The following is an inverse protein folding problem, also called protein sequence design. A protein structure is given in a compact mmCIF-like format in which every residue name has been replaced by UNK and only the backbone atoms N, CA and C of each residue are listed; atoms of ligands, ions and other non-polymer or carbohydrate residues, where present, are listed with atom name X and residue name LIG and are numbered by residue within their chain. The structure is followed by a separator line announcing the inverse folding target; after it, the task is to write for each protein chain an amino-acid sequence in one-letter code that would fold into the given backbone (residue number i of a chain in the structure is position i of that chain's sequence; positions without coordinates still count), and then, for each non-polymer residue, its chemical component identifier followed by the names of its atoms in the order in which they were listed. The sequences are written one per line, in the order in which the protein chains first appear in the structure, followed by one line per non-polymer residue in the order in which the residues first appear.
data_IF_580541083007
#
_entry.id   IF_580541083007
#
_cell.length_a   1.000
_cell.length_b   1.000
_cell.length_c   1.000
_cell.angle_alpha   90.00
_cell.angle_beta   90.00
_cell.angle_gamma   90.00
#
_symmetry.space_group_name_H-M   'P 1'
#
loop_
_entity.id
_entity.type
_entity.pdbx_description
1 polymer ?
#
# COMPACT_ATOMS: atom_id res chain seq x y z
N UNK A 1 7.01 14.03 20.44
CA UNK A 1 5.29 14.00 21.07
C UNK A 1 4.81 14.78 19.97
N UNK A 2 3.77 15.00 19.45
CA UNK A 2 2.80 16.04 18.71
C UNK A 2 2.10 16.01 20.12
N UNK A 3 1.61 16.90 20.47
CA UNK A 3 0.21 16.93 21.94
C UNK A 3 -0.78 17.48 21.20
N UNK A 4 -1.68 16.97 21.17
CA UNK A 4 -3.29 17.12 20.16
C UNK A 4 -3.88 19.13 20.62
N UNK A 5 -3.85 19.52 19.73
CA UNK A 5 -4.63 21.04 19.88
C UNK A 5 -5.64 21.31 21.55
N UNK A 6 -6.44 20.53 20.96
CA UNK A 6 -7.97 20.43 21.65
C UNK A 6 -7.35 20.11 22.99
N UNK A 7 -6.48 19.38 23.75
CA UNK A 7 -5.96 18.74 25.13
C UNK A 7 -4.93 20.14 25.46
N UNK A 8 -4.71 20.95 24.80
CA UNK A 8 -3.90 22.34 25.49
C UNK A 8 -4.59 23.68 25.29
N UNK A 9 -5.80 23.31 24.66
CA UNK A 9 -6.80 24.54 24.60
C UNK A 9 -7.82 24.21 26.14
N UNK A 10 -8.22 23.00 26.41
CA UNK A 10 -8.91 22.72 27.47
C UNK A 10 -7.90 23.01 28.88
N UNK A 11 -6.61 22.78 28.75
CA UNK A 11 -5.82 23.00 30.21
C UNK A 11 -5.75 24.62 30.33
N UNK A 12 -5.50 25.40 29.23
CA UNK A 12 -5.61 26.79 29.11
C UNK A 12 -7.18 27.24 29.83
N UNK A 13 -7.98 26.79 29.60
CA UNK A 13 -9.73 27.13 29.90
C UNK A 13 -9.36 26.85 31.39
N UNK A 14 -8.44 25.89 31.75
CA UNK A 14 -9.02 25.50 33.78
C UNK A 14 -7.63 26.08 34.09
N UNK A 15 -6.38 26.30 33.41
CA UNK A 15 -6.04 27.32 34.04
C UNK A 15 -6.54 28.78 34.12
N UNK A 16 -7.15 29.51 33.17
CA UNK A 16 -7.73 30.42 33.32
C UNK A 16 -8.94 30.60 34.10
N UNK A 17 -9.38 29.86 34.63
CA UNK A 17 -10.77 29.85 35.88
C UNK A 17 -10.10 29.50 37.06
N UNK A 18 -9.01 29.01 37.13
CA UNK A 18 -8.19 28.57 38.10
C UNK A 18 -8.04 30.16 38.81
N UNK A 19 -7.21 30.92 37.80
CA UNK A 19 -6.42 32.25 37.93
C UNK A 19 -7.46 33.25 38.30
N UNK A 20 -8.71 33.28 37.58
CA UNK A 20 -9.99 34.01 37.81
C UNK A 20 -10.10 33.94 39.22
N UNK A 21 -10.45 32.28 40.15
CA UNK A 21 -10.95 31.78 41.07
C UNK A 21 -9.76 32.04 42.20
N UNK A 22 -8.36 32.43 41.86
CA UNK A 22 -7.79 32.66 43.23
C UNK A 22 -7.48 34.45 43.07
N UNK A 23 -8.09 34.98 42.10
CA UNK A 23 -8.33 36.12 42.06
C UNK A 23 -9.45 36.77 43.51
N UNK A 24 -10.18 35.70 43.68
CA UNK A 24 -11.26 35.69 44.90
C UNK A 24 -11.16 35.27 45.67
N UNK A 25 -10.64 33.71 45.50
CA UNK A 25 -10.38 33.22 47.18
C UNK A 25 -9.01 32.79 47.14
N UNK A 26 -7.31 33.68 47.32
CA UNK A 26 -6.29 33.18 46.94
C UNK A 26 -5.98 31.42 47.22
N UNK A 27 -6.49 31.01 48.25
CA UNK A 27 -6.45 29.59 48.84
C UNK A 27 -7.32 28.80 47.63
N UNK A 28 -7.05 29.04 46.73
CA UNK A 28 -8.23 28.18 45.77
C UNK A 28 -7.37 27.18 44.75
N UNK A 29 -7.69 25.82 44.91
CA UNK A 29 -6.72 24.88 44.67
C UNK A 29 -8.14 23.95 43.74
N UNK A 30 -8.39 24.48 42.13
CA UNK A 30 -9.19 23.24 41.60
C UNK A 30 -8.65 21.94 41.23
N UNK A 31 -7.71 21.56 41.12
CA UNK A 31 -7.29 20.31 41.37
C UNK A 31 -7.39 19.67 41.96
N UNK A 32 -6.75 19.97 43.38
CA UNK A 32 -7.20 19.40 44.47
C UNK A 32 -9.17 18.98 44.74
N UNK A 33 -9.84 19.84 44.84
CA UNK A 33 -11.10 19.99 44.61
C UNK A 33 -11.74 18.90 43.39
N UNK A 34 -11.67 19.06 41.95
CA UNK A 34 -11.95 18.19 41.25
C UNK A 34 -11.45 16.51 40.82
N UNK A 35 -10.40 16.18 41.24
CA UNK A 35 -9.45 15.12 41.18
C UNK A 35 -10.55 14.00 42.04
N UNK A 36 -10.90 14.29 43.22
CA UNK A 36 -12.26 12.99 44.10
C UNK A 36 -13.47 12.85 42.95
N UNK A 37 -13.51 13.98 41.92
CA UNK A 37 -15.21 13.68 41.30
C UNK A 37 -14.82 13.30 39.95
N UNK A 38 -13.44 13.43 39.70
CA UNK A 38 -12.88 12.60 38.09
C UNK A 38 -12.59 11.51 38.17
N UNK A 39 -11.84 11.06 39.19
CA UNK A 39 -11.56 9.47 40.16
C UNK A 39 -13.24 8.72 40.17
N UNK A 40 -13.82 9.24 40.43
CA UNK A 40 -15.45 8.53 40.70
C UNK A 40 -15.96 8.61 39.14
N UNK A 41 -15.87 9.47 38.45
CA UNK A 41 -16.51 9.95 37.34
C UNK A 41 -15.95 8.53 36.37
N UNK A 42 -14.32 8.45 36.15
CA UNK A 42 -13.81 7.76 35.73
C UNK A 42 -14.13 6.14 36.21
N UNK A 43 -14.13 5.81 37.30
CA UNK A 43 -14.75 4.48 37.94
C UNK A 43 -16.25 4.52 37.36
N UNK A 44 -16.80 5.02 37.34
CA UNK A 44 -18.34 5.03 36.92
C UNK A 44 -18.33 4.50 35.19
N UNK A 45 -17.27 5.26 34.82
CA UNK A 45 -17.81 5.55 33.17
C UNK A 45 -16.69 4.39 32.61
N UNK A 46 -15.69 3.74 33.23
CA UNK A 46 -14.97 3.17 31.91
C UNK A 46 -14.08 2.16 33.54
N UNK A 47 -14.85 1.90 34.38
CA UNK A 47 -14.94 0.73 35.44
C UNK A 47 -15.33 -0.58 34.54
N UNK A 48 -14.58 -1.88 35.36
CA UNK A 48 -15.28 -2.89 34.63
C UNK A 48 -16.86 -3.27 35.03
N UNK A 49 -17.48 -2.69 35.70
CA UNK A 49 -19.06 -2.64 36.58
C UNK A 49 -19.36 -2.14 35.03
N UNK A 50 -19.16 -0.75 34.68
CA UNK A 50 -19.63 -0.44 33.14
C UNK A 50 -19.44 -1.29 32.51
N UNK A 51 -18.36 -1.29 31.92
CA UNK A 51 -18.37 -2.09 30.61
C UNK A 51 -19.21 -3.66 31.12
N UNK A 52 -19.37 -4.41 31.87
CA UNK A 52 -20.34 -5.28 32.13
C UNK A 52 -22.02 -4.85 31.91
N UNK A 53 -22.17 -3.99 32.36
CA UNK A 53 -23.46 -2.96 32.42
C UNK A 53 -23.82 -2.61 30.98
N UNK A 54 -23.10 -2.11 30.08
CA UNK A 54 -22.89 -1.73 28.69
C UNK A 54 -23.24 -2.96 28.33
N UNK A 55 -22.50 -4.12 28.60
CA UNK A 55 -22.71 -5.59 27.31
C UNK A 55 -24.01 -5.80 27.58
N UNK A 56 -24.21 -5.91 29.09
CA UNK A 56 -25.58 -6.73 29.47
C UNK A 56 -26.66 -6.12 29.01
N UNK A 57 -26.72 -4.59 28.24
CA UNK A 57 -27.81 -4.02 27.77
C UNK A 57 -28.01 -4.14 26.19
N UNK A 58 -26.74 -4.88 25.65
CA UNK A 58 -26.04 -5.39 24.20
C UNK A 58 -26.45 -6.99 24.25
N UNK A 59 -26.86 -7.52 25.15
CA UNK A 59 -26.82 -9.20 25.16
C UNK A 59 -28.07 -9.07 24.36
N UNK A 60 -29.01 -8.92 24.50
CA UNK A 60 -30.77 -8.67 23.60
C UNK A 60 -30.18 -8.95 22.00
N UNK A 61 -29.47 -7.74 21.28
CA UNK A 61 -28.86 -7.54 20.29
C UNK A 61 -28.25 -8.56 19.84
N UNK A 62 -27.14 -9.23 20.36
CA UNK A 62 -26.48 -10.73 20.16
C UNK A 62 -27.05 -11.72 20.09
N UNK A 63 -27.74 -11.77 20.51
CA UNK A 63 -29.22 -12.88 20.97
C UNK A 63 -29.80 -13.60 19.47
N UNK A 64 -30.43 -12.09 19.21
CA UNK A 64 -30.81 -12.15 17.71
C UNK A 64 -30.04 -12.48 16.26
N UNK A 65 -28.75 -12.39 17.06
CA UNK A 65 -27.74 -12.10 16.05
C UNK A 65 -26.45 -13.04 15.90
N UNK A 66 -26.50 -13.61 17.01
CA UNK A 66 -25.33 -15.05 17.44
C UNK A 66 -26.39 -16.32 16.59
N UNK A 67 -27.41 -16.38 16.35
CA UNK A 67 -28.19 -17.26 16.15
C UNK A 67 -27.94 -17.34 14.59
N UNK A 68 -27.30 -16.81 13.79
CA UNK A 68 -27.59 -16.18 12.11
C UNK A 68 -26.45 -16.30 11.45
N UNK A 69 -25.22 -16.47 12.48
CA UNK A 69 -23.68 -16.54 12.23
C UNK A 69 -23.35 -17.90 11.31
N UNK A 70 -23.65 -19.11 12.43
CA UNK A 70 -23.45 -20.58 11.88
C UNK A 70 -24.00 -20.53 10.22
N UNK A 71 -24.96 -20.51 9.75
CA UNK A 71 -25.50 -20.13 8.66
C UNK A 71 -24.83 -18.96 7.77
N UNK A 72 -24.50 -18.22 8.39
CA UNK A 72 -23.55 -17.06 7.43
C UNK A 72 -21.97 -18.23 6.98
N UNK A 73 -21.34 -18.47 7.84
CA UNK A 73 -20.12 -19.41 7.67
C UNK A 73 -20.61 -20.61 6.82
N UNK A 74 -21.46 -21.18 7.30
CA UNK A 74 -21.94 -22.52 5.71
C UNK A 74 -21.68 -21.76 4.41
N UNK A 75 -22.47 -20.61 4.30
CA UNK A 75 -22.30 -20.31 2.99
C UNK A 75 -21.40 -19.77 2.37
N UNK A 76 -20.63 -19.16 3.30
CA UNK A 76 -19.39 -18.78 3.01
C UNK A 76 -18.33 -20.38 2.36
N UNK A 77 -18.88 -21.14 3.08
CA UNK A 77 -17.77 -22.73 3.03
C UNK A 77 -18.16 -23.26 2.04
N UNK A 78 -19.56 -23.55 2.22
CA UNK A 78 -20.43 -23.47 0.33
C UNK A 78 -19.61 -23.02 -0.73
N UNK A 79 -19.92 -21.28 -0.38
CA UNK A 79 -18.92 -20.76 -1.67
C UNK A 79 -17.66 -21.22 -2.01
N UNK A 80 -16.25 -21.39 -1.28
CA UNK A 80 -15.26 -21.88 -1.26
C UNK A 80 -15.30 -23.03 -2.01
N UNK A 81 -16.09 -24.12 -1.56
CA UNK A 81 -16.29 -25.79 -1.91
C UNK A 81 -16.72 -25.67 -3.31
N UNK A 82 -17.06 -24.66 -3.40
CA UNK A 82 -18.03 -24.33 -5.15
C UNK A 82 -17.54 -23.90 -6.06
N UNK A 83 -16.28 -23.37 -5.18
CA UNK A 83 -14.90 -22.80 -5.97
C UNK A 83 -15.73 -21.37 -6.68
N UNK A 84 -16.62 -21.00 -6.05
CA UNK A 84 -17.67 -19.74 -6.26
C UNK A 84 -17.17 -18.45 -5.61
N UNK A 85 -16.22 -18.52 -4.60
CA UNK A 85 -15.38 -17.15 -4.09
C UNK A 85 -14.85 -16.92 -5.62
N UNK A 86 -16.01 -16.37 -6.20
CA UNK A 86 -15.56 -14.93 -7.40
C UNK A 86 -15.21 -13.83 -6.17
N UNK A 87 -13.86 -14.14 -5.63
CA UNK A 87 -13.03 -12.63 -5.23
C UNK A 87 -13.08 -12.15 -6.70
N UNK A 88 -13.58 -10.49 -6.22
CA UNK A 88 -14.13 -9.58 -7.11
C UNK A 88 -12.21 -8.90 -7.96
N UNK A 89 -12.08 -10.04 -7.70
CA UNK A 89 -10.42 -9.62 -8.90
C UNK A 89 -11.35 -9.59 -10.07
N UNK A 90 -11.63 -8.70 -10.83
CA UNK A 90 -12.56 -8.49 -12.29
C UNK A 90 -11.88 -9.18 -13.17
N UNK A 91 -12.19 -9.75 -13.94
CA UNK A 91 -11.60 -10.50 -14.44
C UNK A 91 -10.93 -9.11 -15.87
N UNK A 92 -11.16 -7.94 -15.62
CA UNK A 92 -9.81 -6.77 -16.21
C UNK A 92 -8.71 -6.81 -15.63
N UNK A 93 -8.59 -7.07 -14.16
CA UNK A 93 -7.65 -6.58 -13.17
C UNK A 93 -6.87 -7.68 -13.95
N UNK A 94 -7.21 -8.83 -13.69
CA UNK A 94 -6.36 -10.25 -14.00
C UNK A 94 -5.71 -10.34 -15.96
N UNK A 95 -6.89 -9.53 -16.83
CA UNK A 95 -6.22 -9.46 -18.03
C UNK A 95 -5.50 -8.06 -18.26
N UNK A 96 -5.23 -7.18 -17.68
CA UNK A 96 -4.30 -5.82 -17.82
C UNK A 96 -3.06 -6.72 -16.64
N UNK A 97 -3.06 -7.19 -16.13
CA UNK A 97 -2.15 -7.87 -15.54
C UNK A 97 -1.20 -8.87 -16.02
N UNK A 98 -1.83 -9.98 -17.15
CA UNK A 98 -1.09 -10.47 -18.18
C UNK A 98 -1.15 -9.87 -19.33
N UNK A 99 -1.16 -9.32 -19.83
CA UNK A 99 -1.09 -7.97 -20.91
C UNK A 99 0.38 -7.33 -20.28
N UNK A 100 0.16 -6.59 -19.43
CA UNK A 100 1.29 -6.09 -19.20
C UNK A 100 2.94 -6.58 -18.84
N UNK A 101 2.77 -7.95 -18.28
CA UNK A 101 3.67 -8.95 -18.61
C UNK A 101 3.96 -9.14 -19.65
N UNK A 102 3.13 -9.38 -20.11
CA UNK A 102 3.37 -9.74 -21.65
C UNK A 102 4.33 -9.13 -22.54
N UNK A 103 3.95 -7.91 -22.53
CA UNK A 103 4.47 -6.48 -23.21
C UNK A 103 6.10 -6.49 -22.80
N UNK A 104 5.92 -6.19 -20.94
CA UNK A 104 7.09 -6.17 -20.54
C UNK A 104 8.16 -7.26 -21.33
N UNK A 105 7.76 -8.83 -21.30
CA UNK A 105 8.70 -9.60 -21.70
C UNK A 105 8.98 -9.79 -23.19
N UNK A 106 8.32 -9.37 -24.26
CA UNK A 106 8.64 -8.75 -25.66
C UNK A 106 9.72 -7.87 -25.94
N UNK A 107 9.35 -6.32 -24.97
CA UNK A 107 10.83 -5.15 -24.86
C UNK A 107 11.95 -5.49 -24.44
N UNK A 108 11.76 -6.80 -23.50
CA UNK A 108 12.96 -7.13 -22.74
C UNK A 108 13.73 -8.08 -23.72
N UNK A 109 12.98 -9.09 -23.85
CA UNK A 109 13.67 -9.61 -24.78
C UNK A 109 14.08 -8.88 -26.10
N UNK A 110 14.01 -8.31 -26.68
CA UNK A 110 14.27 -7.31 -27.77
C UNK A 110 15.45 -6.50 -27.45
N UNK A 111 15.47 -6.14 -26.03
CA UNK A 111 16.71 -5.21 -25.98
C UNK A 111 18.05 -6.34 -25.64
N UNK A 112 17.76 -7.08 -25.04
CA UNK A 112 18.69 -8.41 -24.72
C UNK A 112 19.17 -9.10 -25.98
N UNK A 113 18.33 -9.23 -27.14
CA UNK A 113 19.23 -9.70 -28.59
C UNK A 113 19.57 -8.60 -29.16
N UNK A 114 19.18 -6.97 -29.19
CA UNK A 114 19.80 -6.20 -29.44
C UNK A 114 21.18 -6.22 -28.85
N UNK A 115 21.20 -5.56 -27.83
CA UNK A 115 22.00 -5.59 -26.78
C UNK A 115 23.57 -6.44 -27.29
N UNK A 116 22.90 -7.82 -27.18
CA UNK A 116 23.58 -9.13 -27.43
C UNK A 116 24.39 -8.64 -29.14
N UNK A 117 23.66 -8.27 -29.86
CA UNK A 117 24.20 -8.06 -30.99
C UNK A 117 25.14 -7.21 -31.40
N UNK A 118 24.95 -5.96 -30.81
CA UNK A 118 25.71 -4.63 -30.63
C UNK A 118 27.14 -5.57 -30.02
N UNK A 119 27.02 -5.86 -28.61
CA UNK A 119 28.14 -6.40 -28.09
C UNK A 119 29.13 -7.59 -29.26
N UNK A 120 27.70 -8.19 -29.81
CA UNK A 120 28.95 -9.01 -30.69
C UNK A 120 29.47 -8.65 -31.96
N UNK A 121 28.90 -7.48 -32.30
CA UNK A 121 29.67 -6.52 -33.29
C UNK A 121 30.68 -5.46 -32.95
N UNK A 122 30.92 -5.15 -31.63
CA UNK A 122 31.91 -4.59 -30.91
C UNK A 122 33.31 -6.20 -30.96
N UNK A 123 33.16 -6.81 -30.74
CA UNK A 123 33.97 -8.13 -30.06
C UNK A 123 34.56 -8.69 -31.21
N UNK A 124 33.30 -8.50 -32.51
CA UNK A 124 34.48 -9.01 -34.01
C UNK A 124 35.24 -7.70 -34.79
N UNK A 125 34.33 -6.40 -34.27
CA UNK A 125 35.53 -5.78 -34.81
C UNK A 125 36.78 -5.15 -34.01
N UNK A 126 36.68 -6.12 -32.59
CA UNK A 126 37.78 -5.43 -31.70
C UNK A 126 38.98 -6.88 -31.80
N UNK A 127 38.18 -8.31 -32.43
CA UNK A 127 39.36 -9.41 -33.03
C UNK A 127 39.65 -8.69 -34.40
N UNK A 128 40.54 -8.14 -34.59
CA UNK A 128 41.42 -8.18 -35.58
C UNK A 128 42.44 -9.08 -36.48
N UNK A 129 41.45 -9.49 -37.44
CA UNK A 129 42.55 -10.84 -38.12
C UNK A 129 42.25 -11.64 -38.85
N UNK A 130 40.60 -11.77 -39.20
CA UNK A 130 39.89 -12.68 -40.02
C UNK A 130 38.81 -12.54 -40.48
N UNK A 131 38.83 -11.23 -41.42
CA UNK A 131 37.92 -10.94 -41.99
C UNK A 131 38.83 -10.14 -43.92
N UNK A 132 38.48 -10.80 -45.15
CA UNK A 132 38.90 -10.05 -45.63
C UNK A 132 38.39 -8.82 -47.04
N UNK A 133 37.01 -8.72 -46.69
CA UNK A 133 36.11 -7.22 -47.32
C UNK A 133 35.89 -6.49 -46.01
N UNK A 134 37.21 -5.36 -46.03
CA UNK A 134 36.60 -4.46 -45.10
C UNK A 134 36.28 -2.99 -46.48
N UNK A 135 35.02 -2.70 -46.02
CA UNK A 135 34.64 -1.14 -46.51
C UNK A 135 34.54 -0.14 -45.32
N UNK A 136 35.75 1.06 -45.61
CA UNK A 136 35.90 1.76 -44.55
C UNK A 136 36.27 1.72 -43.47
N UNK A 137 37.52 0.71 -43.37
CA UNK A 137 38.16 -0.38 -42.14
C UNK A 137 36.84 -0.62 -41.27
N UNK A 138 35.94 -0.83 -41.47
CA UNK A 138 34.91 -1.42 -41.03
C UNK A 138 33.96 -2.76 -41.89
N UNK A 139 34.55 -4.37 -41.53
CA UNK A 139 34.17 -5.18 -41.93
C UNK A 139 32.55 -5.11 -42.38
N UNK A 140 32.26 -5.64 -43.74
CA UNK A 140 30.83 -5.32 -44.21
C UNK A 140 29.59 -6.19 -43.57
N UNK A 141 30.29 -7.45 -43.07
CA UNK A 141 29.43 -7.91 -41.70
C UNK A 141 28.45 -6.96 -40.66
N UNK A 142 30.04 -6.27 -40.31
CA UNK A 142 29.17 -5.21 -38.93
C UNK A 142 27.68 -4.58 -39.06
N UNK A 143 28.25 -3.59 -40.14
CA UNK A 143 27.12 -2.65 -40.76
C UNK A 143 25.72 -3.78 -40.98
N UNK A 144 25.59 -4.58 -41.30
CA UNK A 144 24.24 -5.62 -41.54
C UNK A 144 23.77 -6.08 -40.09
N UNK A 145 24.68 -6.17 -39.33
CA UNK A 145 24.51 -6.82 -38.04
C UNK A 145 24.15 -5.32 -37.14
N UNK A 146 24.98 -4.60 -37.40
CA UNK A 146 24.05 -2.74 -36.52
C UNK A 146 23.51 -2.56 -37.08
N UNK A 147 22.62 -2.46 -38.26
CA UNK A 147 21.43 -2.13 -39.26
C UNK A 147 20.41 -3.04 -38.47
N UNK A 148 21.11 -4.29 -38.60
CA UNK A 148 19.62 -4.89 -37.87
C UNK A 148 19.60 -5.10 -36.45
N UNK A 149 20.20 -5.08 -35.97
CA UNK A 149 20.06 -4.55 -34.33
C UNK A 149 19.74 -3.19 -34.20
N UNK A 150 20.24 -2.00 -34.76
CA UNK A 150 19.49 -0.88 -34.35
C UNK A 150 17.77 -1.02 -35.28
N UNK A 151 17.07 -1.14 -36.25
CA UNK A 151 15.87 -1.85 -36.84
C UNK A 151 15.05 -2.57 -35.50
N UNK A 152 15.87 -3.68 -34.88
CA UNK A 152 15.31 -4.16 -34.05
C UNK A 152 14.87 -3.76 -32.68
N UNK A 153 15.63 -2.74 -32.11
CA UNK A 153 15.98 -2.10 -30.66
C UNK A 153 14.79 -0.73 -31.16
N UNK A 154 14.86 -0.30 -32.61
CA UNK A 154 14.05 0.77 -32.50
C UNK A 154 12.64 0.24 -32.69
N UNK A 155 11.99 -0.87 -33.83
CA UNK A 155 10.52 -1.29 -33.51
C UNK A 155 10.45 -2.61 -32.29
N UNK A 156 11.47 -2.27 -31.15
CA UNK A 156 11.17 -2.49 -30.22
C UNK A 156 10.83 -1.75 -28.47
N UNK A 157 11.39 -0.57 -29.26
CA UNK A 157 11.06 1.32 -28.86
C UNK A 157 10.03 1.65 -29.09
N UNK A 158 9.43 1.90 -30.76
CA UNK A 158 8.03 2.23 -30.95
C UNK A 158 6.92 1.70 -30.40
N UNK A 159 6.82 0.75 -30.20
CA UNK A 159 5.13 -0.07 -30.19
C UNK A 159 4.55 0.96 -28.32
N UNK A 160 4.69 2.01 -29.14
CA UNK A 160 3.60 3.00 -28.15
C UNK A 160 2.83 3.74 -29.10
N UNK A 161 1.82 3.09 -29.34
CA UNK A 161 0.58 3.66 -29.86
C UNK A 161 -0.59 3.10 -29.46
#
# INVERSE_FOLDING_TARGET
MEVQPQLVLLQKTLLNVEGLGRQLYPELDLWKTAKPILEQWMHEKMGWQAALATFKQEVPNWAETLPTLPRKLHEIAQQVQAGKLKMQLSSHDLQQLKQEVRDASFRNAGALSGAAFIIGAAVIKGLDGYAPSMFIGIPTMSWVFGLWGGILLYLSLSDKK
#
